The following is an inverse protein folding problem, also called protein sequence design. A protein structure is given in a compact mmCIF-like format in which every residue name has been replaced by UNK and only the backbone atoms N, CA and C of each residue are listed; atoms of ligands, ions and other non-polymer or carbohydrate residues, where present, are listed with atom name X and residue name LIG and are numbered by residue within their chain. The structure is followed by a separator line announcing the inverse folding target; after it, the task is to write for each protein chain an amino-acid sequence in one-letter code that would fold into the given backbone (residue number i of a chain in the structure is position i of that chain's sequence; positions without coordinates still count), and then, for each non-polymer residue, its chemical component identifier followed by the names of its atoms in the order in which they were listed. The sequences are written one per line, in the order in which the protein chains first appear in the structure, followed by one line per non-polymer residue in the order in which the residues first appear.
data_IF_903561594975
#
_entry.id   IF_903561594975
#
_cell.length_a   1.000
_cell.length_b   1.000
_cell.length_c   1.000
_cell.angle_alpha   90.00
_cell.angle_beta   90.00
_cell.angle_gamma   90.00
#
_symmetry.space_group_name_H-M   'P 1'
#
loop_
_entity.id
_entity.type
_entity.pdbx_description
1 polymer ?
#
# COMPACT_ATOMS: atom_id res chain seq x y z
N UNK A 1 -17.34 -3.87 18.62
CA UNK A 1 -16.55 -2.75 18.65
C UNK A 1 -15.50 -2.99 17.29
N UNK A 2 -15.22 -1.56 16.99
CA UNK A 2 -14.32 -1.30 15.70
C UNK A 2 -13.54 -1.88 15.88
N UNK A 3 -12.36 -2.32 14.78
CA UNK A 3 -10.84 -2.66 14.64
C UNK A 3 -10.38 -1.64 15.02
N UNK A 4 -9.40 -1.91 15.83
CA UNK A 4 -7.93 -0.83 15.45
C UNK A 4 -7.78 -0.41 14.74
N UNK A 5 -7.16 0.33 14.14
CA UNK A 5 -6.16 0.95 12.91
C UNK A 5 -4.93 0.02 13.07
N UNK A 6 -4.69 -0.10 12.53
CA UNK A 6 -3.14 -1.32 12.81
C UNK A 6 -1.89 -0.41 11.92
N UNK A 7 -2.28 0.18 11.04
CA UNK A 7 -1.35 0.88 10.55
C UNK A 7 -1.87 2.13 9.57
N UNK A 8 -1.04 3.40 9.87
CA UNK A 8 -1.32 4.53 8.95
C UNK A 8 -0.21 4.68 8.30
N UNK A 9 -0.49 4.28 6.46
CA UNK A 9 0.60 4.46 5.53
C UNK A 9 0.28 5.85 4.71
N UNK A 10 0.66 7.05 4.04
CA UNK A 10 0.70 7.70 3.52
C UNK A 10 1.76 7.05 2.02
N UNK A 11 1.07 7.97 0.98
CA UNK A 11 1.66 7.06 0.18
C UNK A 11 0.88 8.42 -0.98
N UNK A 12 2.54 8.89 -1.92
CA UNK A 12 2.32 9.20 -2.74
C UNK A 12 2.53 8.29 -4.55
N UNK A 13 1.29 8.48 -5.04
CA UNK A 13 1.22 7.43 -6.38
C UNK A 13 0.66 8.52 -6.90
N UNK A 14 1.05 8.08 -8.44
CA UNK A 14 0.25 8.79 -9.42
C UNK A 14 -0.89 8.00 -9.70
N UNK A 15 -2.15 8.23 -10.44
CA UNK A 15 -3.15 7.95 -10.52
C UNK A 15 -3.00 6.49 -11.70
N UNK A 16 -3.31 5.32 -11.62
CA UNK A 16 -3.66 4.50 -12.61
C UNK A 16 -2.10 3.85 -12.67
N UNK A 17 -1.18 4.11 -12.04
CA UNK A 17 0.96 3.99 -12.34
C UNK A 17 1.19 3.66 -10.55
N UNK A 18 0.10 2.90 -10.04
CA UNK A 18 0.62 2.39 -8.91
C UNK A 18 1.80 0.93 -9.22
N UNK A 19 2.83 1.24 -9.07
CA UNK A 19 4.00 0.26 -9.38
C UNK A 19 4.33 -0.57 -8.40
N UNK A 20 5.13 -2.10 -7.98
CA UNK A 20 5.52 -2.16 -6.88
C UNK A 20 6.74 -1.90 -6.62
N UNK A 21 7.67 -0.79 -7.03
CA UNK A 21 8.34 -0.16 -7.13
C UNK A 21 8.47 0.77 -5.70
N UNK A 22 9.94 1.20 -5.32
CA UNK A 22 9.77 2.06 -3.95
C UNK A 22 8.46 3.38 -4.57
N UNK A 23 7.70 4.04 -4.08
CA UNK A 23 7.22 4.53 -2.54
C UNK A 23 6.00 2.79 -1.87
N UNK A 24 5.33 2.03 -2.88
CA UNK A 24 4.28 1.38 -2.84
C UNK A 24 4.83 -0.26 -1.84
N UNK A 25 5.85 -0.53 -2.44
CA UNK A 25 6.45 -1.84 -2.02
C UNK A 25 7.18 -1.82 -0.84
N UNK A 26 7.82 -0.79 -0.49
CA UNK A 26 8.65 -0.25 1.00
C UNK A 26 7.43 -0.17 1.97
N UNK A 27 6.33 0.86 1.26
CA UNK A 27 4.64 0.89 2.15
C UNK A 27 4.30 -0.30 2.64
N UNK A 28 3.44 -0.87 1.77
CA UNK A 28 2.83 -2.45 2.23
C UNK A 28 3.33 -3.22 2.10
N UNK A 29 4.88 -3.74 1.87
CA UNK A 29 5.38 -5.04 1.95
C UNK A 29 5.94 -5.34 3.68
N UNK A 30 6.43 -3.74 4.29
CA UNK A 30 6.36 -4.46 5.89
C UNK A 30 5.29 -4.95 6.86
N UNK A 31 3.82 -4.41 6.03
CA UNK A 31 2.59 -4.86 6.49
C UNK A 31 1.85 -5.59 5.89
N UNK A 32 2.84 -6.44 5.78
CA UNK A 32 1.99 -7.76 4.39
C UNK A 32 1.08 -7.49 3.59
N UNK A 33 1.06 -5.94 3.47
CA UNK A 33 -0.05 -5.85 2.68
C UNK A 33 0.16 -6.37 0.89
N UNK A 34 -0.73 -6.74 0.13
CA UNK A 34 -0.85 -7.14 -1.00
C UNK A 34 -0.34 -6.43 -1.50
N UNK A 35 1.00 -5.58 -2.50
CA UNK A 35 1.32 -5.03 -3.36
C UNK A 35 0.52 -5.13 -4.52
N UNK A 36 0.42 -6.28 -5.20
CA UNK A 36 -0.10 -6.39 -6.61
C UNK A 36 -1.23 -5.72 -6.86
N UNK A 37 -2.52 -6.31 -5.30
CA UNK A 37 -3.61 -6.15 -5.38
C UNK A 37 -3.53 -4.42 -5.11
N UNK A 38 -2.72 -3.85 -4.85
CA UNK A 38 -2.68 -2.45 -4.81
C UNK A 38 -2.51 -1.96 -5.88
N UNK A 39 -1.99 -2.46 -6.74
CA UNK A 39 -1.07 -1.99 -8.26
C UNK A 39 -1.96 -2.43 -9.16
N UNK A 40 -2.84 -3.14 -9.11
CA UNK A 40 -4.10 -3.54 -10.01
C UNK A 40 -5.16 -3.21 -10.12
N UNK A 41 -5.50 -2.39 -9.10
CA UNK A 41 -6.82 -1.72 -8.62
C UNK A 41 -6.60 -0.04 -8.90
#
# INVERSE_FOLDING_TARGET
MAKKIKTKIKLQVSAGKATPAPPVGTALGPHGLNIMEFVNA
#
